data_IF_405587802152
#
_entry.id   IF_405587802152
#
_cell.length_a   1.000
_cell.length_b   1.000
_cell.length_c   1.000
_cell.angle_alpha   90.00
_cell.angle_beta   90.00
_cell.angle_gamma   90.00
#
_symmetry.space_group_name_H-M   'P 1'
#
loop_
_entity.id
_entity.type
_entity.pdbx_description
1 polymer ?
#
# COMPACT_ATOMS: atom_id res chain seq x y z
N UNK A 1 -4.20 3.53 -25.22
CA UNK A 1 -4.53 3.86 -23.84
C UNK A 1 -4.06 2.99 -22.67
N UNK A 2 -3.03 4.48 -22.21
CA UNK A 2 -2.53 3.46 -21.02
C UNK A 2 -2.47 2.37 -20.01
N UNK A 3 -1.75 1.73 -19.77
CA UNK A 3 -2.58 0.72 -18.45
C UNK A 3 -2.29 1.58 -17.07
N UNK A 4 -3.68 2.31 -16.56
CA UNK A 4 -3.52 2.71 -15.23
C UNK A 4 -3.45 2.00 -13.86
N UNK A 5 -2.69 2.04 -13.02
CA UNK A 5 -2.77 1.97 -11.95
C UNK A 5 -2.66 3.03 -10.37
N UNK A 6 -2.90 2.21 -9.39
CA UNK A 6 -3.46 3.15 -7.86
C UNK A 6 -2.59 2.31 -7.37
N UNK A 7 -1.54 3.38 -7.02
CA UNK A 7 -0.97 3.21 -5.30
C UNK A 7 -2.10 3.50 -4.36
N UNK A 8 -2.15 2.70 -3.23
CA UNK A 8 -2.82 3.01 -1.67
C UNK A 8 -1.72 3.69 -0.89
N UNK A 9 -1.39 4.50 0.13
CA UNK A 9 -0.43 4.88 0.87
C UNK A 9 -1.13 4.99 2.17
N UNK A 10 -0.53 4.67 3.31
CA UNK A 10 -0.73 4.87 4.87
C UNK A 10 0.27 5.12 5.73
N UNK A 11 0.61 6.31 6.37
CA UNK A 11 1.63 5.99 7.01
C UNK A 11 1.38 6.37 8.03
N UNK A 12 1.76 5.56 9.19
CA UNK A 12 2.18 5.77 10.82
C UNK A 12 3.21 6.55 11.02
N UNK A 13 3.09 6.66 12.57
CA UNK A 13 4.66 7.67 12.94
C UNK A 13 5.66 6.52 12.69
N UNK A 14 6.03 5.70 12.67
CA UNK A 14 7.32 4.78 12.26
C UNK A 14 7.71 3.89 10.88
N UNK A 15 6.63 3.64 10.37
CA UNK A 15 6.51 2.90 8.81
C UNK A 15 5.46 3.99 8.10
N UNK A 16 5.98 3.54 6.71
CA UNK A 16 4.76 3.66 5.46
C UNK A 16 4.68 2.29 5.28
N UNK A 17 3.21 2.41 4.78
CA UNK A 17 2.51 1.05 4.01
C UNK A 17 2.24 1.42 2.95
N UNK A 18 2.78 1.00 1.88
CA UNK A 18 1.93 0.87 0.26
C UNK A 18 1.48 -0.46 -0.68
N UNK A 19 0.68 -0.38 -1.36
CA UNK A 19 0.20 -1.35 -1.89
C UNK A 19 -0.52 -0.74 -3.48
N UNK A 20 0.04 -1.40 -4.23
CA UNK A 20 -0.33 -1.24 -5.45
C UNK A 20 -1.27 -2.33 -6.43
N UNK A 21 -2.38 -1.74 -7.42
CA UNK A 21 -3.41 -2.25 -7.78
C UNK A 21 -3.88 -1.90 -9.15
N UNK A 22 -4.63 -2.28 -10.04
CA UNK A 22 -5.20 -1.56 -11.28
C UNK A 22 -6.23 -0.71 -10.68
N UNK A 23 -7.14 -1.06 -9.71
CA UNK A 23 -8.00 -0.27 -9.24
C UNK A 23 -7.72 0.29 -8.09
N UNK A 24 -8.71 1.38 -7.14
CA UNK A 24 -8.39 1.31 -5.77
C UNK A 24 -8.77 0.45 -4.87
N UNK A 25 -9.24 -0.36 -4.72
CA UNK A 25 -9.54 -1.95 -4.02
C UNK A 25 -8.76 -2.58 -4.24
N UNK A 26 -7.88 -3.13 -5.09
CA UNK A 26 -6.95 -3.84 -5.14
C UNK A 26 -5.56 -3.15 -4.68
N UNK A 27 -5.43 -2.30 -4.79
CA UNK A 27 -4.44 -1.11 -4.28
C UNK A 27 -4.59 -1.50 -2.59
N UNK A 28 -5.90 -1.23 -2.27
CA UNK A 28 -6.25 -1.19 -0.70
C UNK A 28 -5.79 -2.23 -0.19
N UNK A 29 -6.57 -3.68 -1.31
CA UNK A 29 -5.97 -4.78 -0.40
C UNK A 29 -4.82 -5.01 -0.43
N UNK A 30 -4.07 -4.84 -1.32
CA UNK A 30 -2.50 -4.88 -0.98
C UNK A 30 -1.54 -4.45 0.14
N UNK A 31 -2.27 -3.10 0.05
CA UNK A 31 -1.87 -2.38 1.29
C UNK A 31 -2.39 -2.91 2.77
N UNK A 32 -3.38 -3.57 2.94
CA UNK A 32 -3.99 -3.79 4.02
C UNK A 32 -3.42 -5.41 4.18
N UNK A 33 -2.75 -5.99 3.19
CA UNK A 33 -2.12 -7.57 3.06
C UNK A 33 -0.54 -7.09 3.86
N UNK A 34 0.12 -6.30 3.33
CA UNK A 34 1.49 -5.77 3.96
C UNK A 34 1.41 -5.33 5.24
N UNK A 35 0.29 -4.58 5.68
CA UNK A 35 0.35 -4.33 7.26
C UNK A 35 -0.25 -5.83 7.58
N UNK A 36 -0.75 -6.30 7.70
CA UNK A 36 -1.41 -7.92 8.20
C UNK A 36 0.15 -8.81 8.46
N UNK A 37 0.87 -8.73 7.31
CA UNK A 37 1.89 -9.14 6.84
C UNK A 37 2.90 -8.53 8.38
N UNK A 38 3.17 -7.32 8.28
CA UNK A 38 3.93 -6.89 9.79
C UNK A 38 3.29 -6.93 11.06
N UNK A 39 2.29 -6.95 10.87
CA UNK A 39 1.11 -6.73 12.56
C UNK A 39 1.71 -8.43 13.31
N UNK A 40 1.52 -9.61 12.24
CA UNK A 40 2.08 -10.65 12.45
C UNK A 40 3.11 -10.99 12.65
N UNK A 41 4.08 -10.28 11.74
CA UNK A 41 5.77 -10.40 12.34
C UNK A 41 6.11 -9.58 13.38
N UNK A 42 5.20 -8.75 14.25
CA UNK A 42 5.87 -7.80 15.34
C UNK A 42 5.06 -8.75 16.36
N UNK A 43 3.76 -9.36 16.27
CA UNK A 43 3.54 -9.83 17.28
C UNK A 43 4.24 -10.96 17.73
N UNK A 44 4.89 -11.62 16.56
CA UNK A 44 5.81 -13.28 17.25
C UNK A 44 6.88 -12.61 17.87
N UNK A 45 7.16 -11.71 17.90
CA UNK A 45 8.23 -11.03 18.86
C UNK A 45 7.48 -10.80 19.76
N UNK A 46 6.49 -9.82 20.08
CA UNK A 46 6.39 -9.27 20.76
C UNK A 46 4.87 -9.31 21.25
N UNK A 47 4.09 -10.60 21.81
CA UNK A 47 3.01 -10.56 22.09
C UNK A 47 2.26 -10.07 22.92
N UNK A 48 2.59 -9.25 23.81
CA UNK A 48 1.94 -8.79 24.98
C UNK A 48 1.71 -7.28 24.18
N UNK A 49 2.02 -6.96 22.87
CA UNK A 49 1.40 -5.82 21.64
C UNK A 49 0.19 -6.17 21.20
N UNK A 50 -0.81 -6.95 21.09
CA UNK A 50 -1.50 -7.52 20.11
C UNK A 50 -3.28 -6.15 20.51
N UNK A 51 -2.99 -5.54 21.67
CA UNK A 51 -4.30 -5.13 21.97
C UNK A 51 -3.72 -3.49 21.00
N UNK A 52 -2.51 -3.46 21.18
CA UNK A 52 -2.32 -1.66 20.82
C UNK A 52 -2.06 -1.83 19.06
N UNK A 53 -2.48 -2.90 18.03
CA UNK A 53 -2.00 -3.01 16.83
C UNK A 53 -3.58 -3.44 16.38
N UNK A 54 -3.96 -2.17 15.70
CA UNK A 54 -5.16 -2.30 14.85
C UNK A 54 -5.35 -3.77 14.04
N UNK A 55 -6.57 -4.08 14.14
CA UNK A 55 -6.51 -5.33 12.66
C UNK A 55 -6.93 -4.41 11.30
N UNK A 56 -6.60 -5.49 10.44
CA UNK A 56 -6.01 -5.08 9.15
C UNK A 56 -7.32 -4.30 8.46
N UNK A 57 -9.09 -4.66 8.83
CA UNK A 57 -10.00 -4.46 8.48
C UNK A 57 -10.46 -2.61 9.22
N UNK A 58 -9.47 -2.54 10.59
CA UNK A 58 -10.21 -1.47 11.53
C UNK A 58 -8.84 -0.51 11.40
N UNK A 59 -7.83 -0.59 10.18
CA UNK A 59 -6.78 0.48 9.79
C UNK A 59 -7.14 1.95 9.30
N UNK A 60 -8.40 1.88 8.91
CA UNK A 60 -8.89 3.30 8.07
C UNK A 60 -9.56 3.82 9.44
N UNK A 61 -10.02 3.20 10.69
CA UNK A 61 -10.44 4.05 12.29
C UNK A 61 -9.30 4.54 12.41
N UNK A 62 -8.02 4.09 12.28
CA UNK A 62 -6.89 4.75 12.98
C UNK A 62 -5.93 5.49 12.25
N UNK A 63 -6.13 5.32 10.89
CA UNK A 63 -4.85 6.25 10.15
C UNK A 63 -5.83 6.32 8.54
N UNK A 64 -5.41 7.35 7.97
CA UNK A 64 -5.88 7.52 6.25
C UNK A 64 -5.07 7.14 5.39
N UNK A 65 -5.80 6.40 4.32
CA UNK A 65 -5.38 6.04 3.58
C UNK A 65 -5.65 6.78 2.22
N UNK A 66 -3.96 7.02 1.43
CA UNK A 66 -4.19 8.33 0.42
C UNK A 66 -4.19 6.60 -0.61
N UNK A 67 -4.64 7.74 -1.73
CA UNK A 67 -4.40 6.23 -3.12
C UNK A 67 -4.27 7.44 -4.13
N UNK A 68 -3.12 7.16 -5.06
CA UNK A 68 -2.39 7.96 -5.71
C UNK A 68 -3.14 6.90 -6.86
N UNK A 69 -2.74 7.97 -8.16
CA UNK A 69 -3.55 7.45 -9.63
C UNK A 69 -2.12 7.72 -10.91
N UNK A 70 -1.69 6.64 -10.99
CA UNK A 70 -0.83 6.79 -12.23
C UNK A 70 -1.03 6.13 -13.33
N UNK A 71 -0.39 6.84 -14.40
CA UNK A 71 -1.13 5.89 -15.96
C UNK A 71 0.86 5.40 -16.15
N UNK A 72 0.86 4.20 -16.27
CA UNK A 72 1.80 3.61 -16.61
C UNK A 72 2.93 4.03 -17.88
N UNK A 73 1.87 4.29 -18.85
CA UNK A 73 2.77 5.13 -19.55
C UNK A 73 3.25 6.54 -19.65
N UNK A 74 3.12 6.70 -18.95
CA UNK A 74 3.71 8.83 -18.94
C UNK A 74 4.99 8.67 -17.83
N UNK A 75 5.88 7.57 -18.39
CA UNK A 75 7.02 7.36 -17.86
C UNK A 75 7.85 7.19 -19.39
N UNK A 76 8.11 7.51 -19.89
CA UNK A 76 9.20 7.07 -21.29
C UNK A 76 9.36 5.62 -21.59
N UNK A 77 8.59 5.85 -23.24
CA UNK A 77 9.85 5.34 -23.93
C UNK A 77 9.20 6.16 -25.17
N UNK A 78 9.46 7.28 -25.73
CA UNK A 78 9.81 7.94 -27.19
C UNK A 78 10.11 6.86 -28.18
N UNK A 79 9.58 6.74 -29.21
CA UNK A 79 9.90 5.12 -30.22
C UNK A 79 11.21 5.59 -30.64
N UNK A 80 12.13 6.79 -30.24
CA UNK A 80 13.17 7.15 -31.13
C UNK A 80 14.50 6.46 -30.19
N UNK A 81 14.55 5.59 -31.09
CA UNK A 81 16.05 4.30 -30.75
C UNK A 81 17.42 5.67 -30.53
N UNK A 82 18.04 5.86 -29.82
CA UNK A 82 19.47 6.05 -30.12
C UNK A 82 20.37 5.53 -29.58
N UNK A 83 21.13 4.49 -30.34
CA UNK A 83 22.26 3.59 -30.53
C UNK A 83 22.14 2.07 -29.82
#
# INVERSE_FOLDING_TARGET
MGERFVVAEMNTHHFMFRGAGATVEAARRALLKAWAAHRSALLALYPEREGSLPEAERMEEHFRIHYLEFEADAGYRWPDRLV
#
